data_IF_460258125837
#
_entry.id   IF_460258125837
#
_cell.length_a   1.000
_cell.length_b   1.000
_cell.length_c   1.000
_cell.angle_alpha   90.00
_cell.angle_beta   90.00
_cell.angle_gamma   90.00
#
_symmetry.space_group_name_H-M   'P 1'
#
loop_
_entity.id
_entity.type
_entity.pdbx_description
1 polymer ?
#
# COMPACT_ATOMS: atom_id res chain seq x y z
N UNK A 1 -1.53 -46.08 -26.88
CA UNK A 1 -1.85 -44.43 -27.09
C UNK A 1 -2.30 -43.76 -26.03
N UNK A 2 -2.17 -42.79 -25.97
CA UNK A 2 -2.42 -41.60 -24.70
C UNK A 2 -4.01 -40.94 -24.96
N UNK A 3 -4.40 -41.59 -24.52
CA UNK A 3 -6.20 -40.81 -24.62
C UNK A 3 -6.35 -39.49 -23.14
N UNK A 4 -6.94 -38.74 -23.42
CA UNK A 4 -7.62 -37.85 -23.03
C UNK A 4 -9.25 -37.91 -23.05
N UNK A 5 -9.72 -37.55 -21.58
CA UNK A 5 -11.39 -37.45 -21.66
C UNK A 5 -11.68 -35.86 -21.29
N UNK A 6 -12.38 -35.38 -22.71
CA UNK A 6 -12.74 -33.27 -22.11
C UNK A 6 -14.01 -33.51 -21.95
N UNK A 7 -14.67 -32.59 -21.34
CA UNK A 7 -16.11 -32.09 -21.18
C UNK A 7 -16.48 -31.02 -21.67
N UNK A 8 -17.52 -30.68 -22.55
CA UNK A 8 -18.17 -29.36 -22.92
C UNK A 8 -18.94 -29.14 -21.73
N UNK A 9 -18.73 -27.92 -21.45
CA UNK A 9 -19.81 -27.11 -19.92
C UNK A 9 -21.06 -27.46 -20.67
N UNK A 10 -21.58 -26.92 -21.68
CA UNK A 10 -22.94 -27.32 -22.64
C UNK A 10 -23.62 -28.56 -22.44
N UNK A 11 -22.72 -29.62 -22.18
CA UNK A 11 -23.20 -31.09 -21.96
C UNK A 11 -23.56 -31.01 -23.59
N UNK A 12 -23.51 -30.58 -24.59
CA UNK A 12 -23.44 -31.04 -26.13
C UNK A 12 -22.68 -30.55 -26.73
N UNK A 13 -22.63 -31.04 -28.13
CA UNK A 13 -21.27 -30.66 -29.15
C UNK A 13 -20.11 -30.90 -29.08
N UNK A 14 -19.84 -32.20 -29.48
CA UNK A 14 -18.65 -33.11 -29.22
C UNK A 14 -17.93 -33.28 -30.08
N UNK A 15 -16.23 -33.65 -29.80
CA UNK A 15 -15.24 -33.83 -30.91
C UNK A 15 -15.67 -35.11 -31.94
N UNK A 16 -15.41 -34.36 -32.94
CA UNK A 16 -15.80 -35.35 -34.04
C UNK A 16 -14.48 -36.26 -34.55
N UNK A 17 -13.46 -35.85 -34.19
CA UNK A 17 -11.72 -36.31 -34.89
C UNK A 17 -11.84 -38.27 -34.13
N UNK A 18 -10.95 -38.41 -34.10
CA UNK A 18 -10.41 -39.83 -33.68
C UNK A 18 -10.47 -39.63 -32.76
N UNK A 19 -11.44 -40.94 -31.89
CA UNK A 19 -11.81 -41.28 -30.36
C UNK A 19 -13.04 -40.55 -30.03
N UNK A 20 -13.71 -40.47 -31.21
CA UNK A 20 -15.05 -39.67 -30.67
C UNK A 20 -15.98 -40.90 -30.37
N UNK A 21 -17.17 -40.84 -29.53
CA UNK A 21 -17.67 -41.69 -29.14
C UNK A 21 -18.36 -42.63 -30.21
N UNK A 22 -18.47 -42.26 -31.50
CA UNK A 22 -18.90 -42.84 -32.63
C UNK A 22 -17.76 -43.58 -33.38
N UNK A 23 -16.73 -43.45 -32.70
CA UNK A 23 -15.09 -44.02 -33.65
C UNK A 23 -14.89 -45.38 -33.78
N UNK A 24 -14.77 -46.23 -34.79
CA UNK A 24 -14.59 -47.19 -34.95
C UNK A 24 -13.42 -47.97 -34.18
N UNK A 25 -12.43 -46.95 -33.79
CA UNK A 25 -11.09 -47.30 -33.10
C UNK A 25 -11.50 -47.89 -31.49
N UNK A 26 -12.51 -47.67 -31.31
CA UNK A 26 -13.28 -48.45 -29.97
C UNK A 26 -13.23 -50.20 -29.96
N UNK A 27 -13.43 -49.95 -31.25
CA UNK A 27 -13.54 -51.70 -31.73
C UNK A 27 -12.48 -52.33 -31.35
N UNK A 28 -10.97 -51.32 -31.49
CA UNK A 28 -10.08 -52.20 -30.69
C UNK A 28 -9.49 -52.04 -29.84
N UNK A 29 -10.17 -51.52 -28.61
CA UNK A 29 -9.87 -51.28 -27.48
C UNK A 29 -10.89 -53.09 -26.90
N UNK A 30 -9.86 -53.27 -25.66
CA UNK A 30 -10.71 -54.35 -25.17
C UNK A 30 -11.86 -53.98 -24.68
N UNK A 31 -12.60 -55.16 -24.81
CA UNK A 31 -14.31 -54.65 -24.18
C UNK A 31 -14.68 -54.55 -22.91
N UNK A 32 -13.98 -54.70 -21.78
CA UNK A 32 -14.06 -54.26 -20.40
C UNK A 32 -13.64 -53.21 -20.29
N UNK A 33 -12.44 -52.77 -21.04
CA UNK A 33 -11.97 -51.06 -20.78
C UNK A 33 -12.69 -50.48 -21.41
N UNK A 34 -13.33 -50.91 -22.46
CA UNK A 34 -14.30 -50.00 -23.24
C UNK A 34 -15.52 -49.54 -22.88
N UNK A 35 -16.00 -50.78 -22.23
CA UNK A 35 -17.77 -50.63 -21.67
C UNK A 35 -17.17 -49.20 -20.04
N UNK A 36 -16.32 -49.62 -19.57
CA UNK A 36 -15.68 -48.42 -18.59
C UNK A 36 -15.01 -47.07 -19.10
N UNK A 37 -14.57 -46.99 -20.17
CA UNK A 37 -14.45 -45.34 -20.58
C UNK A 37 -15.39 -45.19 -21.51
N UNK A 38 -15.89 -45.62 -22.67
CA UNK A 38 -16.72 -45.08 -23.28
C UNK A 38 -18.31 -45.22 -23.59
N UNK A 39 -18.71 -44.33 -22.92
CA UNK A 39 -20.35 -44.14 -23.24
C UNK A 39 -20.54 -43.41 -24.46
N UNK A 40 -22.02 -43.67 -24.90
CA UNK A 40 -22.11 -43.35 -26.19
C UNK A 40 -23.34 -42.53 -25.91
N UNK A 41 -23.52 -41.25 -25.68
CA UNK A 41 -24.14 -39.98 -24.76
C UNK A 41 -23.65 -38.67 -25.48
N UNK A 42 -24.84 -37.96 -25.90
CA UNK A 42 -24.78 -36.51 -26.32
C UNK A 42 -24.14 -35.77 -25.00
N UNK A 43 -23.77 -35.86 -24.11
CA UNK A 43 -23.70 -35.26 -22.84
C UNK A 43 -22.74 -34.16 -22.83
N UNK A 44 -21.56 -33.97 -24.03
CA UNK A 44 -20.42 -33.32 -24.19
C UNK A 44 -19.49 -34.01 -23.63
N UNK A 45 -19.27 -35.33 -23.48
CA UNK A 45 -18.15 -35.59 -23.00
C UNK A 45 -17.45 -36.32 -24.15
N UNK A 46 -16.28 -36.08 -24.21
CA UNK A 46 -15.43 -37.01 -25.49
C UNK A 46 -14.09 -37.53 -25.07
N UNK A 47 -13.55 -38.47 -25.77
CA UNK A 47 -12.17 -38.51 -25.60
C UNK A 47 -11.37 -38.17 -27.05
N UNK A 48 -10.59 -37.66 -26.40
CA UNK A 48 -9.66 -37.44 -27.82
C UNK A 48 -7.99 -38.00 -27.60
N UNK A 49 -7.30 -38.35 -28.52
CA UNK A 49 -5.95 -38.46 -28.40
C UNK A 49 -4.82 -37.64 -27.86
N UNK A 50 -4.24 -37.95 -27.18
CA UNK A 50 -3.57 -36.77 -26.17
C UNK A 50 -2.61 -35.91 -27.39
N UNK A 51 -2.10 -36.33 -28.73
CA UNK A 51 -1.74 -35.76 -29.71
C UNK A 51 -2.51 -34.57 -30.40
N UNK A 52 -3.68 -34.72 -30.17
CA UNK A 52 -5.04 -33.58 -30.87
C UNK A 52 -4.96 -32.73 -29.99
N UNK A 53 -5.11 -33.35 -28.25
CA UNK A 53 -5.01 -32.12 -27.61
C UNK A 53 -4.07 -31.43 -27.38
N UNK A 54 -2.79 -32.03 -27.41
CA UNK A 54 -1.85 -31.06 -27.72
C UNK A 54 -1.83 -29.89 -28.77
N UNK A 55 -2.55 -30.06 -30.10
CA UNK A 55 -2.80 -29.77 -31.58
C UNK A 55 -3.66 -28.51 -31.31
N UNK A 56 -4.93 -28.85 -30.46
CA UNK A 56 -6.08 -28.30 -30.23
C UNK A 56 -6.12 -27.14 -29.31
N UNK A 57 -5.44 -27.63 -27.97
CA UNK A 57 -6.09 -26.84 -26.42
C UNK A 57 -4.71 -25.97 -26.30
N UNK A 58 -4.80 -24.94 -25.97
CA UNK A 58 -3.53 -23.99 -26.06
C UNK A 58 -3.04 -23.49 -24.68
N UNK A 59 -3.90 -24.40 -23.44
CA UNK A 59 -3.72 -24.01 -22.41
C UNK A 59 -4.38 -24.79 -21.09
N UNK A 60 -3.73 -25.26 -20.21
CA UNK A 60 -4.05 -26.51 -19.26
C UNK A 60 -4.08 -25.67 -17.95
N UNK A 61 -5.05 -25.31 -17.67
CA UNK A 61 -4.93 -24.76 -16.32
C UNK A 61 -5.74 -26.37 -14.90
N UNK A 62 -4.53 -26.41 -13.78
CA UNK A 62 -4.88 -27.09 -12.99
C UNK A 62 -4.33 -26.32 -11.66
N UNK A 63 -5.38 -26.50 -10.76
CA UNK A 63 -5.92 -26.46 -9.17
C UNK A 63 -5.93 -27.17 -8.23
N UNK A 64 -4.42 -27.23 -7.95
CA UNK A 64 -4.11 -28.87 -7.10
C UNK A 64 -4.54 -28.40 -5.68
N UNK A 65 -4.69 -29.13 -4.62
CA UNK A 65 -5.50 -29.10 -3.37
C UNK A 65 -3.97 -28.77 -2.59
N UNK A 66 -2.99 -28.81 -2.83
CA UNK A 66 -1.84 -28.43 -1.70
C UNK A 66 -0.83 -27.75 -2.81
N UNK A 67 0.24 -26.89 -2.40
CA UNK A 67 0.95 -26.56 -3.49
C UNK A 67 1.70 -27.26 -4.49
N UNK A 68 2.10 -28.15 -3.70
CA UNK A 68 3.25 -29.54 -4.23
C UNK A 68 3.08 -29.60 -5.83
N UNK A 69 3.95 -29.71 -6.72
CA UNK A 69 3.79 -29.43 -8.21
C UNK A 69 3.48 -30.89 -8.43
N UNK A 70 2.55 -30.99 -9.72
CA UNK A 70 2.34 -32.30 -10.03
C UNK A 70 3.38 -33.54 -10.66
N UNK A 71 4.35 -33.14 -10.61
CA UNK A 71 5.57 -33.46 -11.52
C UNK A 71 6.72 -34.07 -10.03
N UNK A 72 5.88 -33.78 -8.72
CA UNK A 72 6.88 -33.81 -7.55
C UNK A 72 6.05 -35.19 -6.90
N UNK A 73 7.06 -36.45 -6.58
CA UNK A 73 6.44 -37.79 -6.78
C UNK A 73 6.40 -38.02 -5.10
N UNK A 74 6.41 -36.60 -4.19
CA UNK A 74 6.24 -37.06 -2.55
C UNK A 74 5.68 -35.21 -2.68
N UNK A 75 4.87 -35.86 -1.45
CA UNK A 75 4.15 -34.50 -1.04
C UNK A 75 4.59 -33.99 0.30
N UNK A 76 4.59 -32.80 -0.10
CA UNK A 76 6.04 -31.68 1.07
C UNK A 76 4.48 -31.04 1.90
N UNK A 77 5.16 -30.99 3.08
CA UNK A 77 4.15 -29.76 4.20
C UNK A 77 4.39 -28.44 3.99
N UNK A 78 3.66 -27.36 3.58
CA UNK A 78 3.34 -26.31 3.49
C UNK A 78 3.40 -25.40 4.45
N UNK A 79 3.90 -24.62 4.67
CA UNK A 79 3.25 -23.17 5.72
C UNK A 79 3.01 -21.59 4.82
N UNK A 80 1.91 -21.53 4.91
CA UNK A 80 0.74 -20.71 4.20
C UNK A 80 0.89 -19.34 5.38
N UNK A 81 1.57 -18.48 4.55
CA UNK A 81 1.04 -16.99 5.47
C UNK A 81 0.18 -15.94 4.04
N UNK A 82 -0.49 -15.61 4.87
CA UNK A 82 -1.42 -14.43 3.91
C UNK A 82 -1.56 -13.14 4.29
N UNK A 83 -1.67 -12.24 3.55
CA UNK A 83 -0.83 -10.54 3.75
C UNK A 83 -2.20 -10.09 3.03
N UNK A 84 -2.94 -9.26 3.55
CA UNK A 84 -4.13 -8.14 2.89
C UNK A 84 -3.21 -6.78 2.35
N UNK A 85 -3.13 -6.46 1.35
CA UNK A 85 -2.88 -5.43 1.46
C UNK A 85 -4.23 -4.25 0.01
N UNK A 86 -3.61 -2.85 -0.16
CA UNK A 86 -4.25 -2.16 -0.77
C UNK A 86 -3.58 -1.04 -2.11
N UNK A 87 -4.00 -0.89 -3.06
CA UNK A 87 -3.76 0.21 -3.95
C UNK A 87 -4.32 0.92 -3.72
N UNK A 88 -4.51 2.29 -3.62
CA UNK A 88 -5.18 3.74 -3.44
C UNK A 88 -4.22 4.83 -3.97
N UNK A 89 -4.93 5.28 -4.87
CA UNK A 89 -4.75 6.36 -6.21
C UNK A 89 -4.06 7.57 -5.20
N UNK A 90 -2.79 8.01 -5.24
CA UNK A 90 -1.86 8.99 -5.26
C UNK A 90 -1.01 8.18 -3.80
N UNK A 91 -1.42 7.61 -2.75
CA UNK A 91 -0.60 6.79 -1.96
C UNK A 91 0.48 5.64 -2.02
N UNK A 92 -0.66 4.55 -2.04
CA UNK A 92 0.27 3.17 -2.33
C UNK A 92 -0.19 2.47 -3.87
N UNK A 93 -0.84 3.25 -4.86
CA UNK A 93 -1.25 2.46 -6.21
C UNK A 93 -0.15 3.20 -7.05
N UNK A 94 1.43 2.95 -6.85
CA UNK A 94 2.49 2.94 -7.57
C UNK A 94 2.85 2.89 -8.43
N UNK A 95 1.91 1.57 -9.15
CA UNK A 95 2.52 1.04 -10.49
C UNK A 95 4.00 0.07 -10.21
N UNK A 96 4.28 -0.61 -11.88
CA UNK A 96 5.38 -1.56 -11.89
C UNK A 96 6.32 -0.66 -11.83
N UNK A 97 7.54 -1.79 -11.84
CA UNK A 97 9.02 -0.65 -11.60
C UNK A 97 9.58 -0.14 -12.51
N UNK A 98 8.67 -0.12 -13.85
CA UNK A 98 9.05 1.29 -14.72
C UNK A 98 8.74 1.99 -14.99
N UNK A 99 7.89 2.45 -13.42
CA UNK A 99 7.33 3.91 -12.89
C UNK A 99 8.64 4.08 -11.48
N UNK A 100 9.67 4.33 -11.70
CA UNK A 100 10.48 4.47 -10.34
C UNK A 100 10.15 5.85 -9.49
N UNK A 101 9.52 6.72 -10.02
CA UNK A 101 9.48 7.61 -9.08
C UNK A 101 8.43 7.41 -8.20
N UNK A 102 7.42 6.34 -8.33
CA UNK A 102 6.01 5.64 -7.62
C UNK A 102 6.08 4.61 -7.29
N UNK A 103 7.14 3.45 -7.83
CA UNK A 103 6.99 2.19 -7.75
C UNK A 103 7.34 1.64 -6.13
N UNK A 104 8.02 2.44 -5.86
CA UNK A 104 8.33 2.57 -4.40
C UNK A 104 7.45 2.70 -2.86
N UNK A 105 6.48 3.43 -3.33
CA UNK A 105 5.28 3.88 -2.35
C UNK A 105 3.91 2.66 -2.77
N UNK A 106 4.15 1.27 -3.45
CA UNK A 106 3.64 0.10 -3.09
C UNK A 106 3.74 0.04 -1.59
N UNK A 107 2.92 -1.37 -1.12
CA UNK A 107 3.08 -1.56 0.18
C UNK A 107 4.31 -2.80 -0.64
N UNK A 108 5.06 -2.87 0.91
CA UNK A 108 6.11 -3.84 0.91
C UNK A 108 6.31 -4.95 1.96
N UNK A 109 6.48 -6.32 1.96
CA UNK A 109 6.33 -7.01 2.38
C UNK A 109 7.83 -8.08 3.14
N UNK A 110 8.28 -8.74 4.51
CA UNK A 110 9.37 -9.26 3.79
C UNK A 110 8.92 -10.36 4.16
N UNK A 111 9.79 -11.52 3.49
CA UNK A 111 9.88 -12.97 3.53
C UNK A 111 11.08 -13.34 3.85
N UNK A 112 11.15 -13.78 5.01
CA UNK A 112 12.06 -14.48 5.56
C UNK A 112 12.57 -16.31 5.76
N UNK A 113 13.56 -16.47 4.96
CA UNK A 113 13.66 -17.66 4.79
C UNK A 113 15.04 -17.95 5.25
N UNK A 114 14.35 -18.94 6.04
CA UNK A 114 15.85 -19.38 7.17
C UNK A 114 16.43 -20.98 7.11
N UNK A 115 15.18 -22.03 6.89
CA UNK A 115 15.46 -22.91 6.24
C UNK A 115 15.97 -23.85 4.89
N UNK A 116 17.01 -24.00 4.31
CA UNK A 116 16.79 -25.08 3.23
C UNK A 116 16.44 -26.13 2.93
N UNK A 117 15.86 -26.16 1.61
CA UNK A 117 14.90 -27.91 1.75
C UNK A 117 15.44 -28.96 1.53
N UNK A 118 15.30 -30.36 2.21
CA UNK A 118 15.58 -31.46 2.39
C UNK A 118 16.14 -31.64 1.84
N UNK A 119 15.36 -31.80 0.45
CA UNK A 119 15.14 -32.67 -0.70
C UNK A 119 15.85 -31.41 -2.14
N UNK A 120 16.69 -31.63 -2.65
CA UNK A 120 17.81 -30.96 -3.49
C UNK A 120 16.90 -31.68 -5.11
N UNK A 121 15.39 -31.68 -5.10
CA UNK A 121 15.34 -32.39 -6.42
C UNK A 121 15.46 -32.22 -7.80
N UNK A 122 15.98 -30.63 -7.67
CA UNK A 122 16.75 -29.76 -8.98
C UNK A 122 17.89 -29.56 -8.99
N UNK A 123 18.89 -30.23 -7.80
CA UNK A 123 20.13 -30.33 -8.10
C UNK A 123 20.91 -28.78 -7.52
N UNK A 124 19.68 -28.20 -7.34
CA UNK A 124 19.88 -26.44 -6.72
C UNK A 124 19.51 -26.53 -4.61
N UNK A 125 20.51 -26.39 -4.06
CA UNK A 125 20.13 -26.12 -2.80
C UNK A 125 19.22 -24.35 -2.85
N UNK A 126 18.39 -24.20 -1.40
CA UNK A 126 17.65 -23.13 -1.24
C UNK A 126 16.21 -23.89 -0.84
N UNK A 127 15.55 -22.50 -0.20
CA UNK A 127 14.44 -22.30 0.22
C UNK A 127 13.29 -22.41 -0.66
N UNK A 128 12.32 -23.55 -0.84
CA UNK A 128 11.17 -23.50 -1.85
C UNK A 128 10.08 -22.77 -1.42
N UNK A 129 9.26 -21.41 -1.77
CA UNK A 129 7.76 -20.91 -1.82
C UNK A 129 7.76 -20.65 -3.16
N UNK A 130 6.09 -20.45 -2.69
CA UNK A 130 4.79 -19.97 -4.12
C UNK A 130 4.56 -18.73 -3.54
N UNK A 131 4.81 -17.52 -4.33
CA UNK A 131 4.07 -15.99 -3.84
C UNK A 131 2.44 -16.33 -5.09
N UNK A 132 1.41 -15.72 -4.66
CA UNK A 132 0.11 -15.83 -5.34
C UNK A 132 -0.16 -14.85 -4.93
N UNK A 133 -0.31 -13.74 -5.49
CA UNK A 133 -0.98 -12.32 -5.93
C UNK A 133 -2.34 -12.03 -6.32
N UNK A 134 -3.35 -11.99 -5.70
CA UNK A 134 -4.67 -12.17 -5.95
C UNK A 134 -5.64 -10.69 -5.72
N UNK A 135 -5.82 -10.33 -7.03
CA UNK A 135 -6.56 -8.79 -6.96
C UNK A 135 -8.02 -9.20 -6.19
N UNK A 136 -8.53 -8.38 -5.82
CA UNK A 136 -10.05 -8.54 -4.82
C UNK A 136 -11.04 -8.17 -5.16
N UNK A 137 -12.47 -8.86 -5.21
CA UNK A 137 -13.55 -7.66 -5.17
C UNK A 137 -13.78 -6.94 -6.87
N UNK A 138 -12.81 -7.47 -8.22
CA UNK A 138 -13.13 -6.54 -9.60
C UNK A 138 -14.54 -6.95 -10.22
N UNK A 139 -15.00 -8.16 -9.62
CA UNK A 139 -16.12 -8.01 -10.35
C UNK A 139 -17.39 -7.63 -10.03
N UNK A 140 -17.36 -6.91 -8.97
CA UNK A 140 -17.98 -5.57 -8.56
C UNK A 140 -18.23 -4.76 -9.17
N UNK A 141 -16.80 -4.00 -10.24
CA UNK A 141 -16.69 -3.04 -10.66
C UNK A 141 -16.78 -3.11 -12.02
N UNK A 142 -17.24 -4.30 -12.72
CA UNK A 142 -17.21 -4.40 -13.93
C UNK A 142 -18.87 -3.69 -14.44
N UNK A 143 -19.81 -2.92 -13.29
CA UNK A 143 -21.05 -2.15 -13.94
C UNK A 143 -20.09 -1.25 -13.90
N UNK A 144 -18.73 -0.67 -13.71
CA UNK A 144 -18.22 0.50 -13.77
C UNK A 144 -17.63 0.78 -15.04
N UNK A 145 -17.74 -0.76 -15.83
CA UNK A 145 -16.69 -0.85 -17.20
C UNK A 145 -15.40 -1.36 -16.52
N UNK A 146 -15.32 -1.50 -15.63
CA UNK A 146 -13.68 -1.92 -14.92
C UNK A 146 -13.48 -3.50 -15.32
N UNK A 147 -12.25 -3.89 -15.63
CA UNK A 147 -12.02 -4.98 -15.82
C UNK A 147 -10.57 -5.72 -14.41
N UNK A 148 -10.19 -6.83 -14.84
CA UNK A 148 -8.98 -7.58 -13.97
C UNK A 148 -7.97 -6.32 -14.13
N UNK A 149 -7.15 -5.95 -13.33
CA UNK A 149 -5.80 -5.10 -13.73
C UNK A 149 -4.79 -5.97 -13.85
N UNK A 150 -4.00 -5.53 -14.66
CA UNK A 150 -2.25 -6.06 -15.01
C UNK A 150 -1.74 -6.40 -13.66
N UNK A 151 -1.74 -7.18 -12.64
CA UNK A 151 -0.55 -7.29 -12.19
C UNK A 151 -0.15 -8.09 -11.84
N UNK A 152 1.17 -8.00 -10.97
CA UNK A 152 2.44 -7.69 -10.68
C UNK A 152 3.12 -8.33 -9.62
N UNK A 153 4.94 -8.67 -9.38
CA UNK A 153 5.39 -8.32 -8.42
C UNK A 153 6.84 -8.35 -8.48
N UNK A 154 7.40 -7.73 -7.48
CA UNK A 154 9.02 -8.13 -7.36
C UNK A 154 9.54 -8.38 -6.21
N UNK A 155 10.45 -9.44 -6.35
CA UNK A 155 11.38 -9.78 -5.16
C UNK A 155 12.79 -9.40 -4.92
N UNK A 156 13.11 -8.46 -4.29
CA UNK A 156 14.08 -7.97 -3.69
C UNK A 156 15.09 -8.45 -2.46
N UNK A 157 16.68 -8.60 -2.50
CA UNK A 157 17.33 -8.99 -1.32
C UNK A 157 17.33 -7.93 -0.34
N UNK A 158 17.44 -7.74 0.99
CA UNK A 158 17.29 -7.03 2.13
C UNK A 158 19.01 -7.10 2.55
N UNK A 159 19.64 -5.79 2.25
CA UNK A 159 20.83 -5.60 1.97
C UNK A 159 21.14 -5.59 3.69
N UNK A 160 22.34 -5.99 4.43
CA UNK A 160 23.01 -6.41 5.22
C UNK A 160 22.22 -5.42 6.31
N UNK A 161 22.83 -4.23 6.30
CA UNK A 161 22.43 -3.39 6.97
C UNK A 161 21.18 -2.99 7.72
N UNK A 162 20.15 -3.67 7.22
CA UNK A 162 18.70 -3.20 7.14
C UNK A 162 18.06 -4.90 7.92
N UNK A 163 18.60 -6.08 7.82
CA UNK A 163 18.39 -7.30 8.18
C UNK A 163 17.57 -7.38 9.63
N UNK A 164 16.51 -7.75 9.62
CA UNK A 164 15.93 -7.77 11.16
C UNK A 164 15.12 -6.44 11.44
N UNK A 165 14.85 -5.05 10.41
CA UNK A 165 14.64 -4.48 10.76
C UNK A 165 13.35 -4.77 9.59
N UNK A 166 11.88 -4.64 10.39
CA UNK A 166 10.08 -4.99 9.77
C UNK A 166 10.43 -3.12 9.73
N UNK A 167 10.47 -2.07 10.00
CA UNK A 167 9.42 -1.08 10.68
C UNK A 167 10.37 0.22 9.78
N UNK A 168 11.01 -0.48 8.33
CA UNK A 168 11.23 0.50 7.77
C UNK A 168 10.90 0.25 5.94
N UNK A 169 10.52 1.49 5.83
CA UNK A 169 9.61 1.30 4.33
C UNK A 169 10.98 2.00 3.60
N UNK A 170 11.19 1.03 2.54
CA UNK A 170 12.31 1.23 1.49
C UNK A 170 11.79 2.32 0.78
N UNK A 171 12.81 3.56 0.75
CA UNK A 171 12.68 4.75 -0.49
C UNK A 171 13.03 4.32 -1.77
N UNK A 172 12.78 5.46 -2.93
CA UNK A 172 12.97 5.42 -4.08
C UNK A 172 14.37 5.02 -4.28
N UNK A 173 15.47 5.39 -3.64
CA UNK A 173 16.53 5.27 -4.06
C UNK A 173 17.22 3.70 -3.83
N UNK A 174 17.00 2.64 -2.98
CA UNK A 174 17.17 1.51 -2.81
C UNK A 174 17.08 0.65 -4.43
N UNK A 175 15.57 1.03 -4.58
CA UNK A 175 15.03 0.48 -5.63
C UNK A 175 15.53 1.19 -7.43
N UNK A 176 16.12 2.36 -7.76
CA UNK A 176 17.31 2.62 -8.44
C UNK A 176 18.44 1.84 -8.17
N UNK A 177 19.01 1.41 -7.08
CA UNK A 177 20.25 1.09 -6.91
C UNK A 177 20.46 -0.58 -7.64
N UNK A 178 19.10 -0.65 -6.41
CA UNK A 178 18.92 -2.43 -6.32
C UNK A 178 18.69 -3.40 -7.61
N UNK A 179 18.97 -4.46 -8.23
CA UNK A 179 18.10 -4.97 -8.99
C UNK A 179 17.21 -5.91 -8.33
N UNK A 180 15.67 -6.55 -8.74
CA UNK A 180 15.06 -7.98 -8.16
C UNK A 180 15.98 -9.01 -8.30
N UNK A 181 15.98 -9.86 -7.49
CA UNK A 181 16.41 -11.48 -7.27
C UNK A 181 15.92 -11.64 -7.83
N UNK A 182 14.01 -11.44 -7.93
CA UNK A 182 13.34 -13.09 -8.89
C UNK A 182 12.29 -11.56 -8.93
N UNK A 183 10.89 -12.01 -10.17
CA UNK A 183 9.71 -11.77 -10.20
C UNK A 183 8.71 -12.42 -10.47
N UNK A 184 7.95 -11.64 -10.64
CA UNK A 184 6.51 -12.73 -11.36
C UNK A 184 7.01 -11.91 -13.02
N UNK A 185 6.59 -13.62 -13.26
CA UNK A 185 7.17 -14.05 -15.55
C UNK A 185 6.50 -12.89 -15.61
N UNK A 186 5.38 -12.25 -15.59
CA UNK A 186 4.92 -11.47 -16.11
C UNK A 186 3.59 -10.44 -15.61
N UNK A 187 3.30 -9.46 -16.08
CA UNK A 187 2.40 -8.41 -15.43
C UNK A 187 1.23 -9.43 -16.24
N UNK A 188 0.10 -9.79 -15.99
CA UNK A 188 -1.08 -10.18 -16.47
C UNK A 188 -2.29 -9.84 -16.30
N UNK A 189 -3.41 -9.43 -16.68
CA UNK A 189 -4.63 -9.12 -16.54
C UNK A 189 -5.74 -10.32 -15.69
N UNK A 190 -4.99 -10.96 -14.94
CA UNK A 190 -5.75 -12.65 -14.56
C UNK A 190 -6.20 -11.73 -12.83
N UNK A 191 -7.10 -12.65 -12.54
CA UNK A 191 -7.30 -12.70 -10.87
C UNK A 191 -6.17 -12.49 -10.39
N UNK A 192 -5.36 -14.21 -10.39
CA UNK A 192 -3.90 -14.21 -9.92
C UNK A 192 -3.00 -14.32 -10.27
N UNK A 193 -1.57 -13.95 -9.92
CA UNK A 193 -0.66 -14.22 -10.56
C UNK A 193 0.36 -15.62 -9.81
N UNK A 194 0.44 -16.41 -10.09
CA UNK A 194 0.94 -17.36 -9.15
C UNK A 194 2.95 -17.82 -9.85
N UNK A 195 3.24 -17.52 -9.04
CA UNK A 195 4.97 -17.93 -9.10
C UNK A 195 5.76 -18.72 -7.83
N UNK A 196 6.29 -19.93 -8.37
CA UNK A 196 7.31 -20.87 -7.50
C UNK A 196 8.55 -20.17 -7.58
N UNK A 197 9.27 -20.59 -6.49
CA UNK A 197 10.79 -19.97 -6.72
C UNK A 197 11.58 -20.75 -5.86
N UNK A 198 13.00 -20.63 -5.90
CA UNK A 198 13.71 -21.05 -5.05
C UNK A 198 14.76 -20.01 -4.93
N UNK A 199 15.23 -19.45 -3.59
CA UNK A 199 16.06 -18.99 -3.25
C UNK A 199 16.91 -19.49 -2.06
N UNK A 200 18.21 -18.50 -2.05
CA UNK A 200 19.25 -19.15 -0.86
C UNK A 200 18.09 -18.50 0.51
N UNK A 201 18.50 -18.86 1.59
CA UNK A 201 18.12 -18.65 3.01
C UNK A 201 18.03 -16.85 3.17
N UNK A 202 17.91 -16.36 3.77
CA UNK A 202 17.42 -14.70 3.37
C UNK A 202 16.59 -13.94 3.80
N UNK A 203 16.78 -12.49 3.71
CA UNK A 203 15.69 -11.98 3.83
C UNK A 203 15.50 -11.09 2.92
N UNK A 204 14.33 -10.92 1.80
CA UNK A 204 13.74 -10.61 0.74
C UNK A 204 12.15 -9.47 1.53
N UNK A 205 12.35 -8.66 0.50
CA UNK A 205 11.36 -7.89 -0.25
C UNK A 205 10.53 -8.07 -1.25
N UNK A 206 9.23 -8.27 -0.88
CA UNK A 206 7.93 -8.28 -1.95
C UNK A 206 7.03 -7.09 -1.95
N UNK A 207 7.49 -6.95 -3.32
CA UNK A 207 6.84 -5.36 -3.42
C UNK A 207 5.43 -5.48 -4.87
N UNK A 208 4.50 -5.96 -4.46
CA UNK A 208 3.06 -6.27 -5.04
C UNK A 208 2.81 -4.91 -5.98
N UNK A 209 2.42 -4.84 -6.94
CA UNK A 209 2.11 -3.93 -8.04
C UNK A 209 0.79 -4.03 -9.18
N UNK A 210 0.48 -3.15 -9.23
CA UNK A 210 -0.24 -3.11 -10.65
C UNK A 210 0.67 -2.52 -11.55
N UNK A 211 0.44 -2.95 -12.96
CA UNK A 211 1.21 -2.03 -14.00
C UNK A 211 1.48 -1.25 -14.13
N UNK A 212 0.33 -0.04 -14.61
CA UNK A 212 0.26 1.10 -14.52
C UNK A 212 0.05 1.73 -12.68
N UNK A 213 0.53 2.72 -12.76
CA UNK A 213 0.37 3.65 -11.20
C UNK A 213 -0.73 4.28 -11.06
N UNK A 214 -1.45 4.94 -9.86
CA UNK A 214 -2.66 4.50 -9.65
C UNK A 214 -4.33 4.09 -9.68
N UNK A 215 -4.09 2.88 -9.99
CA UNK A 215 -5.10 1.85 -10.26
C UNK A 215 -5.03 1.71 -8.92
N UNK A 216 -6.53 1.66 -8.06
CA UNK A 216 -7.03 1.43 -7.09
C UNK A 216 -7.45 0.18 -6.82
N UNK A 217 -7.17 -0.99 -5.63
CA UNK A 217 -7.79 -1.81 -5.76
C UNK A 217 -7.27 -2.39 -4.63
N UNK A 218 -7.65 -3.76 -3.92
CA UNK A 218 -7.23 -4.62 -2.87
C UNK A 218 -6.92 -6.20 -3.17
N UNK A 219 -5.89 -6.58 -2.51
CA UNK A 219 -5.32 -7.81 -2.76
C UNK A 219 -4.83 -8.47 -1.48
N UNK A 220 -4.64 -9.87 -1.86
CA UNK A 220 -4.11 -10.52 -0.94
C UNK A 220 -2.56 -11.42 -1.78
N UNK A 221 -1.56 -11.56 -0.63
CA UNK A 221 -0.79 -11.81 -1.27
C UNK A 221 -0.53 -13.23 -0.20
N UNK A 222 -0.36 -14.59 -1.55
CA UNK A 222 -0.14 -15.90 -0.55
C UNK A 222 1.39 -16.27 -0.61
N UNK A 223 1.83 -16.63 0.54
CA UNK A 223 3.00 -17.29 0.73
C UNK A 223 3.22 -18.47 1.43
N UNK A 224 3.55 -19.78 0.51
CA UNK A 224 3.81 -20.79 0.83
C UNK A 224 4.93 -21.32 0.56
N UNK A 225 5.57 -21.61 1.70
CA UNK A 225 6.79 -22.24 1.97
C UNK A 225 6.87 -23.64 2.56
N UNK A 226 7.91 -24.32 1.68
CA UNK A 226 8.01 -25.96 2.40
C UNK A 226 8.71 -26.11 4.05
N UNK A 227 9.69 -24.81 3.96
CA UNK A 227 10.10 -25.06 5.49
C UNK A 227 9.87 -23.51 6.31
N UNK A 228 9.67 -23.35 7.38
CA UNK A 228 9.36 -22.16 8.19
C UNK A 228 9.85 -21.05 6.92
N UNK A 229 8.88 -20.18 7.10
CA UNK A 229 9.10 -18.60 6.83
C UNK A 229 8.50 -17.97 7.61
N UNK A 230 9.13 -16.84 8.30
CA UNK A 230 8.61 -15.83 8.49
C UNK A 230 8.42 -14.41 7.63
N UNK A 231 6.96 -13.50 7.97
CA UNK A 231 6.41 -12.98 6.56
C UNK A 231 5.34 -11.77 7.38
N UNK A 232 6.12 -10.66 7.35
CA UNK A 232 5.41 -9.23 8.16
C UNK A 232 5.32 -8.30 6.82
N UNK A 233 4.50 -7.77 7.23
CA UNK A 233 4.19 -6.27 6.34
C UNK A 233 5.16 -5.19 6.92
N UNK A 234 5.99 -4.68 5.85
CA UNK A 234 7.37 -3.41 5.98
C UNK A 234 6.50 -2.64 5.89
N UNK A 235 6.45 -1.15 7.07
CA UNK A 235 5.93 -0.47 7.12
C UNK A 235 6.65 0.74 7.61
N UNK A 236 6.59 2.10 7.72
CA UNK A 236 7.06 2.83 9.11
C UNK A 236 6.40 2.55 10.01
N UNK A 237 6.77 2.93 11.57
CA UNK A 237 5.89 2.64 12.71
C UNK A 237 5.43 3.83 13.21
N UNK A 238 4.37 4.44 13.87
CA UNK A 238 3.79 5.38 13.95
C UNK A 238 4.50 6.46 15.13
N UNK A 239 5.74 6.86 14.54
CA UNK A 239 6.46 7.94 15.54
C UNK A 239 6.17 9.17 14.95
N UNK A 240 6.30 10.82 16.08
CA UNK A 240 6.13 11.47 16.25
C UNK A 240 7.03 12.06 16.86
N UNK A 241 8.18 12.63 16.15
CA UNK A 241 9.56 13.50 16.25
C UNK A 241 9.03 15.22 16.43
N UNK A 242 8.28 15.53 17.50
CA UNK A 242 7.78 16.50 17.75
C UNK A 242 8.70 17.43 18.69
N UNK A 243 8.98 18.76 17.80
CA UNK A 243 9.81 19.74 18.34
C UNK A 243 9.03 20.39 19.52
N UNK A 244 9.46 20.36 20.83
CA UNK A 244 8.94 20.87 21.50
C UNK A 244 9.36 22.61 22.16
N UNK A 245 9.08 23.30 21.33
CA UNK A 245 10.02 24.72 22.02
C UNK A 245 9.36 25.54 22.94
N UNK A 246 10.58 24.64 23.94
CA UNK A 246 10.20 25.35 25.44
C UNK A 246 10.81 27.01 25.36
N UNK A 247 9.96 28.00 24.53
CA UNK A 247 10.22 29.36 24.42
C UNK A 247 10.31 30.19 26.06
N UNK A 248 10.91 30.67 26.14
CA UNK A 248 10.57 31.53 27.15
C UNK A 248 10.24 32.99 26.89
N UNK A 249 8.98 33.87 27.09
CA UNK A 249 8.78 35.08 26.82
C UNK A 249 10.14 36.29 26.53
N UNK A 250 11.44 35.88 27.28
CA UNK A 250 12.59 36.51 27.02
C UNK A 250 13.12 36.18 25.78
N UNK A 251 13.16 34.98 25.28
CA UNK A 251 13.58 34.76 23.98
C UNK A 251 12.83 35.29 22.83
N UNK A 252 11.79 35.89 23.17
CA UNK A 252 10.84 36.67 21.79
C UNK A 252 11.25 37.95 21.13
N UNK A 253 12.23 38.49 20.43
CA UNK A 253 12.55 39.74 19.13
C UNK A 253 11.52 40.56 20.02
N UNK A 254 11.91 41.75 20.31
CA UNK A 254 11.20 43.15 20.50
C UNK A 254 10.37 43.23 18.79
N UNK A 255 10.72 43.09 17.90
CA UNK A 255 10.54 43.08 16.55
C UNK A 255 9.09 41.98 16.18
N UNK A 256 9.02 41.13 16.85
CA UNK A 256 7.80 39.68 16.95
C UNK A 256 6.61 40.55 18.27
N UNK A 257 7.39 40.89 18.98
CA UNK A 257 6.60 41.67 20.37
C UNK A 257 5.11 43.18 19.56
N UNK A 258 6.24 43.85 18.80
CA UNK A 258 5.84 44.69 18.47
C UNK A 258 4.57 44.44 17.25
N UNK A 259 5.17 43.26 16.34
CA UNK A 259 4.28 42.98 15.45
C UNK A 259 2.88 42.64 16.04
N UNK A 260 3.42 41.65 16.97
CA UNK A 260 1.96 41.11 17.88
C UNK A 260 0.99 42.03 18.13
N UNK A 261 1.30 43.01 19.39
CA UNK A 261 0.87 44.30 19.74
C UNK A 261 0.14 44.92 18.53
N UNK A 262 0.45 45.47 17.10
CA UNK A 262 0.11 45.64 16.15
C UNK A 262 -1.24 44.94 15.61
N UNK A 263 -1.05 43.83 15.64
CA UNK A 263 -2.12 42.47 15.19
C UNK A 263 -2.91 41.83 16.18
N UNK A 264 -2.78 42.31 17.49
CA UNK A 264 -3.26 41.65 18.39
C UNK A 264 -4.90 42.78 18.92
N UNK A 265 -5.66 42.71 18.97
CA UNK A 265 -6.93 43.88 19.09
C UNK A 265 -6.69 44.23 20.69
N UNK A 266 -8.12 44.97 21.14
CA UNK A 266 -8.03 45.61 22.41
C UNK A 266 -7.78 44.68 23.43
N UNK A 267 -7.53 43.18 23.38
CA UNK A 267 -7.85 42.21 24.05
C UNK A 267 -6.19 41.98 24.12
N UNK A 268 -5.15 42.60 23.65
CA UNK A 268 -4.03 41.93 23.57
C UNK A 268 -3.81 40.17 23.50
N UNK A 269 -4.90 39.75 22.74
CA UNK A 269 -4.92 38.37 22.03
C UNK A 269 -5.31 38.20 20.63
N UNK A 270 -4.95 36.85 19.67
CA UNK A 270 -5.01 36.71 18.70
C UNK A 270 -6.50 35.60 18.44
N UNK A 271 -7.22 36.06 17.87
CA UNK A 271 -8.52 35.55 17.63
C UNK A 271 -8.55 34.32 16.23
N UNK A 272 -8.97 33.16 16.12
CA UNK A 272 -8.92 32.65 14.80
C UNK A 272 -9.25 33.27 13.73
N UNK A 273 -10.32 34.24 13.75
CA UNK A 273 -10.47 35.33 13.00
C UNK A 273 -9.69 35.84 12.11
N UNK A 274 -8.82 36.87 13.32
CA UNK A 274 -7.67 37.75 13.37
C UNK A 274 -6.67 37.00 12.84
N UNK A 275 -6.01 35.60 13.13
CA UNK A 275 -5.27 34.74 12.38
C UNK A 275 -5.36 34.40 11.20
N UNK A 276 -6.74 34.38 10.55
CA UNK A 276 -6.65 33.94 9.27
C UNK A 276 -6.43 35.56 8.85
N UNK A 277 -7.13 36.42 8.87
CA UNK A 277 -6.64 37.76 7.79
C UNK A 277 -5.01 38.16 7.90
N UNK A 278 -4.12 37.35 9.32
CA UNK A 278 -3.05 38.14 9.21
C UNK A 278 -2.21 37.39 8.04
N UNK A 279 -2.47 35.54 8.17
CA UNK A 279 -1.69 34.88 7.41
C UNK A 279 -2.70 35.15 6.48
N UNK A 280 -3.54 35.38 5.75
CA UNK A 280 -4.03 35.92 4.14
C UNK A 280 -3.01 37.02 3.57
N UNK A 281 -3.01 38.15 4.89
CA UNK A 281 -2.20 38.85 4.01
C UNK A 281 -0.49 38.90 3.94
N UNK A 282 -0.15 37.91 4.79
CA UNK A 282 1.56 37.33 4.67
C UNK A 282 1.64 36.41 3.49
N UNK A 283 0.55 35.46 3.44
CA UNK A 283 0.63 34.52 1.89
C UNK A 283 0.36 35.29 1.11
N UNK A 284 -0.37 36.16 0.44
CA UNK A 284 -0.73 37.21 -0.76
C UNK A 284 0.47 37.72 -1.12
N UNK A 285 1.39 38.21 -0.25
CA UNK A 285 3.15 38.27 -0.55
C UNK A 285 3.64 37.43 -1.28
N UNK A 286 3.46 35.91 -1.16
CA UNK A 286 4.12 35.00 -1.93
C UNK A 286 3.46 34.74 -2.78
N UNK A 287 4.16 34.24 -4.05
CA UNK A 287 3.79 34.11 -5.49
C UNK A 287 4.59 32.14 -5.20
N UNK A 288 5.28 31.36 -4.53
CA UNK A 288 6.08 30.38 -4.71
C UNK A 288 4.79 29.57 -4.15
N UNK A 289 4.26 30.11 -3.75
CA UNK A 289 2.73 29.18 -2.43
C UNK A 289 1.23 29.13 -3.32
N UNK A 290 0.88 28.38 -4.20
CA UNK A 290 -0.71 28.36 -4.66
C UNK A 290 -1.92 28.31 -3.29
N UNK A 291 -2.33 28.74 -2.93
CA UNK A 291 -3.43 29.25 -1.96
C UNK A 291 -4.20 30.17 -2.18
N UNK A 292 -5.68 29.94 -1.75
CA UNK A 292 -6.77 31.23 -1.60
C UNK A 292 -6.81 31.50 -0.16
N UNK A 293 -5.51 31.37 0.49
CA UNK A 293 -5.38 31.53 1.86
C UNK A 293 -5.85 30.32 2.62
N UNK A 294 -5.71 30.81 4.00
CA UNK A 294 -6.08 29.22 5.09
C UNK A 294 -7.09 29.93 5.89
N UNK A 295 -8.37 28.46 5.70
CA UNK A 295 -9.83 28.40 5.58
C UNK A 295 -9.86 29.01 7.55
N UNK A 296 -10.99 29.35 7.85
CA UNK A 296 -11.00 29.37 9.34
C UNK A 296 -11.16 28.09 9.82
N UNK A 297 -11.18 27.19 9.12
CA UNK A 297 -11.55 25.74 9.81
C UNK A 297 -10.00 25.40 10.29
N UNK A 298 -9.02 25.56 9.26
CA UNK A 298 -7.56 25.76 9.68
C UNK A 298 -7.29 26.60 10.86
N UNK A 299 -7.88 27.60 11.02
CA UNK A 299 -7.46 28.73 11.66
C UNK A 299 -7.54 28.39 13.07
N UNK A 300 -9.08 27.99 13.22
CA UNK A 300 -9.88 27.10 14.60
C UNK A 300 -8.42 26.14 15.39
N UNK A 301 -8.54 25.07 14.11
CA UNK A 301 -7.40 24.15 14.54
C UNK A 301 -6.03 24.63 14.95
N UNK A 302 -5.75 25.45 14.60
CA UNK A 302 -4.47 25.87 14.75
C UNK A 302 -4.17 26.88 16.23
N UNK A 303 -5.65 27.34 16.62
CA UNK A 303 -5.72 28.12 17.91
C UNK A 303 -5.47 27.29 19.28
N UNK A 304 -6.55 26.10 18.37
CA UNK A 304 -7.19 24.78 19.68
C UNK A 304 -5.98 23.93 19.72
N UNK A 305 -4.58 23.90 19.06
CA UNK A 305 -3.33 23.09 19.45
C UNK A 305 -2.74 23.73 20.19
N UNK A 306 -2.76 25.45 20.42
CA UNK A 306 -1.95 25.77 21.49
C UNK A 306 -2.34 26.63 22.29
N UNK A 307 -3.63 27.04 22.38
CA UNK A 307 -4.41 27.79 23.57
C UNK A 307 -4.41 26.86 24.61
N UNK A 308 -3.70 26.95 25.50
CA UNK A 308 -3.67 25.98 26.87
C UNK A 308 -4.48 26.52 27.83
N UNK A 309 -4.94 27.71 27.63
CA UNK A 309 -5.63 28.35 28.93
C UNK A 309 -7.73 28.57 28.51
N UNK A 310 -7.65 28.14 27.40
CA UNK A 310 -9.17 27.81 26.84
C UNK A 310 -9.53 29.13 26.41
N UNK A 311 -9.03 30.04 26.25
CA UNK A 311 -9.17 31.16 25.64
C UNK A 311 -9.93 31.49 24.43
N UNK A 312 -9.97 30.87 23.69
CA UNK A 312 -10.38 30.68 22.29
C UNK A 312 -9.71 31.51 21.48
N UNK A 313 -8.16 31.99 21.82
CA UNK A 313 -7.19 32.69 21.53
C UNK A 313 -5.98 32.88 21.65
N UNK A 314 -4.93 33.53 21.15
CA UNK A 314 -3.67 33.06 21.19
C UNK A 314 -2.63 34.46 21.90
N UNK A 315 -2.35 33.84 23.00
CA UNK A 315 -1.34 34.91 23.63
C UNK A 315 0.09 34.98 23.07
N UNK A 316 0.75 36.10 23.29
CA UNK A 316 2.14 36.43 22.74
C UNK A 316 3.01 35.32 22.19
N UNK A 317 3.02 34.50 23.70
CA UNK A 317 4.39 33.43 23.56
C UNK A 317 3.36 32.19 22.42
N UNK A 318 2.21 31.69 22.81
CA UNK A 318 1.43 30.63 21.55
C UNK A 318 1.53 31.22 20.18
N UNK A 319 1.02 32.66 20.06
CA UNK A 319 1.62 32.96 18.55
C UNK A 319 2.82 32.91 17.94
N UNK A 320 3.89 33.22 19.25
CA UNK A 320 5.20 32.80 18.52
C UNK A 320 5.70 31.32 18.00
N UNK A 321 5.08 30.23 19.24
CA UNK A 321 5.16 29.15 18.52
C UNK A 321 4.52 28.93 17.48
N UNK A 322 3.20 29.12 17.29
CA UNK A 322 2.56 29.16 16.21
C UNK A 322 3.39 29.69 14.88
N UNK A 323 3.89 31.05 14.66
CA UNK A 323 4.59 31.93 13.40
C UNK A 323 6.04 30.72 13.51
N UNK A 324 6.45 30.24 14.54
CA UNK A 324 7.33 29.42 13.88
C UNK A 324 7.69 28.21 13.21
N UNK A 325 6.12 27.15 13.77
CA UNK A 325 5.19 26.27 13.14
C UNK A 325 5.36 26.02 11.77
N UNK A 326 4.52 27.50 11.45
CA UNK A 326 4.06 27.88 10.29
C UNK A 326 5.11 28.21 8.83
N UNK A 327 6.64 28.96 9.99
CA UNK A 327 7.64 29.08 8.76
C UNK A 327 8.60 27.79 8.38
N UNK A 328 8.30 26.83 9.42
CA UNK A 328 8.86 25.74 9.16
C UNK A 328 7.99 24.91 8.34
N UNK A 329 6.71 24.66 8.15
CA UNK A 329 5.65 23.87 6.89
C UNK A 329 6.19 25.06 5.73
N UNK A 330 6.01 26.33 5.77
CA UNK A 330 6.67 26.98 4.54
C UNK A 330 7.86 26.50 4.12
N UNK A 331 8.86 26.36 4.91
CA UNK A 331 10.33 25.55 4.69
C UNK A 331 10.07 24.25 3.73
N UNK A 332 9.57 23.40 4.11
CA UNK A 332 9.21 21.83 3.77
C UNK A 332 8.43 21.97 2.79
N UNK A 333 7.08 22.65 2.59
CA UNK A 333 6.48 22.75 1.59
C UNK A 333 7.33 23.19 -0.03
N UNK A 334 8.31 24.26 0.22
CA UNK A 334 8.87 24.35 -0.98
C UNK A 334 9.92 23.61 -1.06
N UNK A 335 10.58 23.05 -0.17
CA UNK A 335 11.46 22.11 -0.67
C UNK A 335 11.19 20.77 -1.18
N UNK A 336 9.91 20.27 -0.66
CA UNK A 336 9.25 19.23 -1.11
C UNK A 336 8.44 19.39 -2.74
N UNK A 337 8.45 20.68 -2.90
CA UNK A 337 7.28 20.40 -4.30
C UNK A 337 8.38 21.05 -5.20
N UNK A 338 9.20 19.99 -5.69
CA UNK A 338 10.33 19.52 -6.62
C UNK A 338 10.25 20.50 -7.52
N UNK A 339 9.06 20.51 -8.67
CA UNK A 339 8.04 20.56 -9.93
C UNK A 339 7.92 22.40 -9.89
N UNK A 340 8.15 22.87 -8.23
CA UNK A 340 7.41 24.11 -8.60
C UNK A 340 6.23 23.98 -8.67
N UNK A 341 5.44 23.68 -8.56
CA UNK A 341 3.87 23.61 -9.16
C UNK A 341 3.16 24.68 -8.12
N UNK A 342 3.76 25.08 -6.83
CA UNK A 342 2.91 25.85 -5.35
C UNK A 342 2.46 24.31 -5.33
N UNK A 343 1.76 23.44 -5.61
CA UNK A 343 1.07 22.75 -5.10
C UNK A 343 1.92 21.17 -4.66
N UNK A 344 1.08 20.67 -3.83
CA UNK A 344 1.65 19.36 -3.35
C UNK A 344 1.23 17.86 -3.81
N UNK A 345 1.69 17.01 -4.53
CA UNK A 345 1.30 16.02 -4.97
C UNK A 345 0.99 14.89 -3.89
N UNK A 346 0.47 14.08 -3.71
CA UNK A 346 0.08 12.53 -2.57
C UNK A 346 1.94 12.23 -2.42
N UNK A 347 2.27 11.86 -3.33
CA UNK A 347 3.86 11.41 -3.13
C UNK A 347 4.81 12.32 -2.22
N UNK A 348 4.80 13.52 -2.72
CA UNK A 348 5.62 14.49 -2.19
C UNK A 348 5.04 14.60 -0.51
N UNK A 349 3.95 14.75 0.01
CA UNK A 349 2.99 14.24 1.14
C UNK A 349 3.61 13.57 2.23
N UNK A 350 3.81 12.15 1.48
CA UNK A 350 4.86 11.25 2.62
C UNK A 350 6.09 11.71 2.81
N UNK A 351 6.97 12.24 1.83
CA UNK A 351 8.27 12.97 2.17
C UNK A 351 8.66 14.14 3.07
N UNK A 352 6.77 15.28 3.08
CA UNK A 352 6.93 16.14 3.93
C UNK A 352 6.47 16.00 5.27
N UNK A 353 5.65 14.67 5.16
CA UNK A 353 5.20 14.08 6.75
C UNK A 353 6.84 13.98 7.69
N UNK A 354 7.67 12.94 6.37
CA UNK A 354 8.95 12.72 7.08
C UNK A 354 9.50 13.45 7.59
N UNK A 355 9.89 14.71 6.87
CA UNK A 355 10.33 15.91 6.95
C UNK A 355 10.17 16.40 8.27
N UNK A 356 8.46 16.95 8.52
CA UNK A 356 8.20 17.69 9.17
C UNK A 356 7.73 16.51 10.69
N UNK A 357 9.03 15.49 10.82
CA UNK A 357 8.78 14.73 11.57
C UNK A 357 7.48 13.67 12.54
N UNK A 358 7.28 13.38 11.28
CA UNK A 358 6.09 12.09 10.97
C UNK A 358 5.96 10.76 10.07
N UNK A 359 6.40 9.70 10.88
CA UNK A 359 6.52 8.31 10.45
C UNK A 359 5.36 7.87 10.71
N UNK A 360 4.91 7.43 9.57
CA UNK A 360 3.46 6.81 9.65
C UNK A 360 2.99 5.27 8.39
N UNK A 361 2.42 4.58 8.85
CA UNK A 361 2.36 3.56 7.99
C UNK A 361 1.23 3.66 6.71
N UNK A 362 1.55 3.62 5.67
CA UNK A 362 0.30 3.08 4.29
C UNK A 362 -0.36 3.27 5.00
N UNK A 363 -1.33 2.73 5.53
CA UNK A 363 -3.00 2.92 5.87
C UNK A 363 -3.29 4.33 6.63
N UNK A 364 -2.48 5.20 7.16
CA UNK A 364 -2.27 6.59 7.64
C UNK A 364 -2.22 6.90 6.09
N UNK A 365 -1.20 7.50 5.31
CA UNK A 365 -0.75 7.87 4.25
C UNK A 365 -2.14 7.76 3.65
N UNK A 366 -3.02 6.55 3.13
CA UNK A 366 -3.80 6.31 2.34
C UNK A 366 -5.28 7.42 2.82
N UNK A 367 -5.45 7.64 4.65
CA UNK A 367 -6.50 8.23 4.89
C UNK A 367 -6.19 10.11 4.80
N UNK A 368 -4.53 9.99 4.96
CA UNK A 368 -4.28 11.56 4.73
C UNK A 368 -4.79 12.00 3.09
N UNK A 369 -4.25 11.52 2.37
CA UNK A 369 -4.27 11.53 0.82
C UNK A 369 -6.15 11.23 0.72
N UNK A 370 -6.62 10.71 1.12
CA UNK A 370 -8.35 10.07 0.59
C UNK A 370 -8.89 11.87 1.72
N UNK A 371 -8.74 12.45 2.82
CA UNK A 371 -9.29 13.41 2.73
C UNK A 371 -8.46 14.80 2.96
N UNK A 372 -7.20 15.15 3.00
CA UNK A 372 -6.60 16.45 2.78
C UNK A 372 -6.49 16.40 1.08
N UNK A 373 -6.28 15.93 -0.12
CA UNK A 373 -5.67 15.97 -1.10
C UNK A 373 -7.52 16.23 -2.16
N UNK A 374 -7.31 16.81 -3.14
CA UNK A 374 -8.10 16.88 -4.07
C UNK A 374 -8.49 15.77 -5.12
N UNK A 375 -9.86 16.15 -6.19
CA UNK A 375 -9.73 14.90 -7.20
C UNK A 375 -8.40 14.32 -8.13
N UNK A 376 -7.90 15.42 -7.87
CA UNK A 376 -6.51 15.74 -8.61
C UNK A 376 -5.41 14.97 -8.21
N UNK A 377 -5.82 14.97 -6.66
CA UNK A 377 -4.67 14.24 -6.19
C UNK A 377 -3.43 15.16 -5.10
N UNK A 378 -3.97 16.47 -5.21
CA UNK A 378 -2.89 17.68 -5.34
C UNK A 378 -3.57 18.17 -4.11
N UNK A 379 -2.39 18.37 -2.53
CA UNK A 379 -2.74 18.98 -1.72
C UNK A 379 -1.83 20.26 -1.40
N UNK A 380 -3.14 21.47 -1.63
CA UNK A 380 -2.53 22.60 -1.45
C UNK A 380 -1.89 23.07 0.17
N UNK A 381 -1.32 24.45 0.46
CA UNK A 381 -0.89 24.76 1.70
C UNK A 381 -1.55 24.55 2.64
N UNK A 382 -3.17 25.18 2.50
CA UNK A 382 -3.79 25.07 3.57
C UNK A 382 -4.62 23.78 4.20
N UNK A 383 -4.59 22.60 3.15
CA UNK A 383 -4.88 21.15 3.98
C UNK A 383 -3.77 20.66 3.72
N UNK A 384 -2.25 21.10 3.84
CA UNK A 384 -1.02 20.36 3.97
C UNK A 384 -1.04 21.02 5.12
N UNK A 385 -1.15 22.33 5.57
CA UNK A 385 -0.81 22.60 7.12
C UNK A 385 -2.03 22.30 8.15
N UNK A 386 -3.52 22.11 7.57
CA UNK A 386 -4.66 21.38 8.56
C UNK A 386 -4.15 20.14 9.26
N UNK A 387 -3.04 19.16 7.87
CA UNK A 387 -3.03 17.94 8.09
C UNK A 387 -1.72 17.90 9.27
N UNK A 388 -1.00 19.08 8.92
CA UNK A 388 0.19 19.09 10.37
C UNK A 388 -0.26 18.98 11.41
N UNK A 389 -0.64 20.17 11.76
CA UNK A 389 -1.71 20.63 12.51
C UNK A 389 -2.35 19.55 13.48
N UNK A 390 -3.26 19.31 12.96
CA UNK A 390 -4.46 18.00 13.21
C UNK A 390 -3.68 16.89 13.81
N UNK A 391 -2.69 16.63 12.83
CA UNK A 391 -1.91 15.04 13.54
C UNK A 391 -1.07 15.33 14.58
N UNK A 392 -0.28 16.38 14.38
CA UNK A 392 0.11 17.29 16.18
C UNK A 392 -0.79 17.22 16.97
N UNK A 393 -1.78 17.47 16.97
CA UNK A 393 -2.74 17.74 18.36
C UNK A 393 -3.06 15.97 18.41
N UNK A 394 -3.73 15.60 17.74
CA UNK A 394 -3.96 13.71 17.87
C UNK A 394 -2.43 13.24 18.91
N UNK A 395 -1.59 13.58 18.42
CA UNK A 395 -0.20 13.07 18.64
C UNK A 395 -0.12 13.19 20.20
N UNK A 396 -0.11 14.56 20.92
CA UNK A 396 -0.51 15.26 21.94
C UNK A 396 -1.26 14.59 22.85
N UNK A 397 -2.54 14.80 22.61
CA UNK A 397 -3.65 14.08 23.32
C UNK A 397 -3.81 13.07 23.46
N UNK A 398 -2.71 11.92 22.45
CA UNK A 398 -2.25 10.82 22.30
C UNK A 398 -1.40 10.32 23.88
N UNK A 399 -0.09 11.38 24.00
CA UNK A 399 1.06 11.13 24.64
C UNK A 399 0.06 11.50 25.95
N UNK A 400 -0.36 12.43 26.22
CA UNK A 400 -0.88 13.35 27.51
C UNK A 400 -1.91 12.48 28.40
N UNK A 401 -3.08 11.71 27.04
CA UNK A 401 -3.50 10.66 27.82
C UNK A 401 -3.08 8.91 27.82
N UNK A 402 -1.72 8.60 27.52
CA UNK A 402 -0.97 7.45 27.53
C UNK A 402 0.01 7.92 28.70
N UNK A 403 0.32 8.48 29.59
CA UNK A 403 1.45 8.56 30.56
C UNK A 403 2.60 7.84 30.79
N UNK A 404 2.01 6.41 30.89
CA UNK A 404 2.79 5.08 30.71
C UNK A 404 3.09 4.32 30.06
N UNK A 405 2.72 4.86 28.75
CA UNK A 405 3.21 4.46 26.91
C UNK A 405 2.73 3.44 27.13
N UNK A 406 1.67 2.98 27.36
CA UNK A 406 1.00 1.61 26.93
C UNK A 406 0.88 0.90 25.54
N UNK A 407 0.60 2.10 24.79
CA UNK A 407 0.16 2.02 23.38
C UNK A 407 -1.34 2.01 23.19
N UNK A 408 -1.96 2.05 24.29
CA UNK A 408 -3.74 1.98 24.92
C UNK A 408 -4.24 3.60 25.34
N UNK A 409 -5.30 4.24 24.87
CA UNK A 409 -6.00 5.19 25.82
C UNK A 409 -7.13 4.53 26.11
N UNK A 410 -8.04 5.00 27.14
CA UNK A 410 -9.06 4.37 27.51
C UNK A 410 -9.98 5.87 27.76
N UNK A 411 -11.26 5.68 26.47
CA UNK A 411 -12.41 7.13 26.94
C UNK A 411 -13.60 6.53 26.93
N UNK A 412 -14.24 7.38 27.36
CA UNK A 412 -15.69 6.87 27.79
C UNK A 412 -16.54 8.05 26.61
N UNK A 413 -17.76 8.10 26.12
CA UNK A 413 -18.63 8.47 25.51
C UNK A 413 -18.70 10.04 24.95
N UNK A 414 -18.53 10.98 26.56
CA UNK A 414 -18.62 11.84 26.81
C UNK A 414 -16.90 12.66 26.44
N UNK A 415 -15.96 11.70 26.91
CA UNK A 415 -14.49 12.26 26.36
C UNK A 415 -14.53 12.03 25.18
N UNK A 416 -14.76 10.99 24.15
CA UNK A 416 -14.77 10.38 23.07
C UNK A 416 -15.41 11.27 22.21
N UNK A 417 -16.60 12.28 22.26
CA UNK A 417 -17.41 13.36 21.63
C UNK A 417 -16.26 14.57 21.82
N UNK A 418 -16.30 14.79 23.13
CA UNK A 418 -15.32 15.94 23.45
C UNK A 418 -13.96 16.12 22.07
N UNK A 419 -13.29 14.78 22.87
CA UNK A 419 -12.10 14.93 21.24
C UNK A 419 -12.23 14.76 19.72
N UNK A 420 -13.19 14.07 19.75
CA UNK A 420 -13.35 13.64 18.06
C UNK A 420 -13.93 14.59 16.91
N UNK A 421 -14.49 15.80 17.86
CA UNK A 421 -15.63 16.86 17.64
C UNK A 421 -14.62 18.14 17.18
N UNK A 422 -13.68 17.87 18.17
CA UNK A 422 -12.38 19.27 17.79
C UNK A 422 -11.57 18.60 17.01
#
# INVERSE_FOLDING_TARGET
QKLIRIRNPWGEVEWTGRWNDNCPNWNTVDPEVRERLAERHEDGEFWMSFSDFLRHYSRLEICNLTPDTLTSDTYKKWKLTKMDGNWRRGSTAGGCRNYPNTFWMNPQYVIKLEEEDEDQEDGESGCTFLVGLIQKHRRRQRKMGEDMHTIGFGIYEVPEELRGQTNIHLGKNFFLTTRARERSDTFINLREVLNRFKLPPGEYILVPSTFEPNKNGDFCVRVFSEKKADYQAVDDEIEADLEEADVSEDDIDDGFRRLFAQLAGEDAEISAFELQNILRRVLAKRQDIKTDGLSIETCKIMVDMLDSDGTGKLGLKEFYVLWTKIQKYQKIYREIDVDRSGTMNSYEMRKALEEAGFKLPCQLHEVIVARFADDQLIIDFDNFVRCLVRLETLFKIFKQLDPDNTGMIQLDLISWLCFSVL
#
